data_IF_776566740000
#
_entry.id   IF_776566740000
#
_cell.length_a   1.000
_cell.length_b   1.000
_cell.length_c   1.000
_cell.angle_alpha   90.00
_cell.angle_beta   90.00
_cell.angle_gamma   90.00
#
_symmetry.space_group_name_H-M   'P 1'
#
loop_
_entity.id
_entity.type
_entity.pdbx_description
1 polymer ?
#
# COMPACT_ATOMS: atom_id res chain seq x y z
N UNK A 1 -7.91 -10.58 -23.65
CA UNK A 1 -5.96 -10.54 -22.66
C UNK A 1 -6.38 -11.47 -21.42
N UNK A 2 -5.08 -11.84 -21.78
CA UNK A 2 -4.91 -13.10 -20.54
C UNK A 2 -3.84 -12.04 -19.62
N UNK A 3 -4.75 -11.69 -18.38
CA UNK A 3 -4.18 -10.94 -17.09
C UNK A 3 -3.36 -11.83 -16.45
N UNK A 4 -3.23 -13.41 -16.40
CA UNK A 4 -2.73 -14.09 -15.59
C UNK A 4 -1.71 -14.43 -15.86
N UNK A 5 -0.60 -14.00 -17.35
CA UNK A 5 0.37 -14.15 -18.14
C UNK A 5 0.89 -13.07 -18.00
N UNK A 6 2.01 -12.90 -16.61
CA UNK A 6 2.81 -11.83 -16.20
C UNK A 6 3.78 -12.70 -16.07
N UNK A 7 4.92 -12.29 -17.05
CA UNK A 7 6.77 -13.43 -17.39
C UNK A 7 7.36 -12.44 -16.02
N UNK A 8 7.54 -11.16 -16.07
CA UNK A 8 7.98 -10.71 -15.28
C UNK A 8 7.39 -9.54 -14.54
N UNK A 9 7.10 -9.48 -12.67
CA UNK A 9 6.25 -8.46 -12.35
C UNK A 9 5.71 -8.85 -10.82
N UNK A 10 5.05 -8.44 -10.68
CA UNK A 10 4.15 -8.26 -9.16
C UNK A 10 2.75 -8.35 -9.00
N UNK A 11 2.19 -9.18 -8.60
CA UNK A 11 0.70 -9.64 -7.63
C UNK A 11 0.58 -8.69 -6.56
N UNK A 12 -0.16 -8.17 -6.12
CA UNK A 12 -0.44 -7.94 -5.14
C UNK A 12 -1.86 -8.43 -4.69
N UNK A 13 -1.94 -8.98 -3.89
CA UNK A 13 -3.10 -9.98 -3.74
C UNK A 13 -3.35 -9.48 -2.20
N UNK A 14 -4.97 -10.64 -2.14
CA UNK A 14 -5.65 -10.38 -1.07
C UNK A 14 -5.43 -9.10 0.12
N UNK A 15 -5.34 -8.04 -1.19
CA UNK A 15 -6.14 -6.77 -1.07
C UNK A 15 -7.56 -6.98 -0.46
N UNK A 16 -7.84 -6.50 0.61
CA UNK A 16 -9.30 -6.04 0.84
C UNK A 16 -10.57 -5.11 0.32
N UNK A 17 -11.47 -6.19 -0.66
CA UNK A 17 -12.44 -5.22 -1.60
C UNK A 17 -12.65 -3.92 -1.17
N UNK A 18 -12.73 -3.16 -1.95
CA UNK A 18 -12.63 -1.44 -2.36
C UNK A 18 -11.12 -1.10 -1.75
N UNK A 19 -9.92 -1.07 -1.70
CA UNK A 19 -8.71 -0.68 -1.09
C UNK A 19 -7.93 -1.07 -2.49
N UNK A 20 -8.29 -1.37 -3.11
CA UNK A 20 -7.82 -1.75 -4.36
C UNK A 20 -6.94 -0.42 -5.13
N UNK A 21 -7.94 0.27 -5.23
CA UNK A 21 -7.79 2.10 -5.75
C UNK A 21 -7.24 2.72 -4.59
N UNK A 22 -7.25 2.53 -3.20
CA UNK A 22 -6.42 3.74 -2.32
C UNK A 22 -4.84 2.75 -2.66
N UNK A 23 -4.56 1.65 -3.00
CA UNK A 23 -3.47 1.40 -3.21
C UNK A 23 -2.91 2.23 -4.64
N UNK A 24 -3.48 2.23 -5.04
CA UNK A 24 -3.15 2.08 -7.01
C UNK A 24 -2.73 4.19 -6.94
N UNK A 25 -3.52 4.70 -6.15
CA UNK A 25 -3.59 6.10 -5.96
C UNK A 25 -1.90 6.41 -5.35
N UNK A 26 -1.80 5.59 -3.74
CA UNK A 26 -0.67 5.64 -2.56
C UNK A 26 0.06 5.70 -3.41
N UNK A 27 0.96 4.37 -4.71
CA UNK A 27 1.45 4.00 -5.00
C UNK A 27 2.15 4.95 -6.06
N UNK A 28 0.96 5.53 -6.66
CA UNK A 28 1.18 6.63 -7.94
C UNK A 28 1.42 5.78 -8.86
N UNK A 29 0.65 4.25 -9.31
CA UNK A 29 0.70 3.58 -10.01
C UNK A 29 0.57 4.24 -11.19
N UNK A 30 -0.20 5.27 -11.70
CA UNK A 30 -0.26 6.06 -12.83
C UNK A 30 0.86 6.77 -13.64
N UNK A 31 1.77 6.83 -12.83
CA UNK A 31 3.20 7.13 -13.47
C UNK A 31 3.75 6.40 -13.95
N UNK A 32 3.31 5.22 -13.95
CA UNK A 32 4.20 4.18 -14.34
C UNK A 32 3.91 3.28 -15.92
N UNK A 33 4.69 3.46 -16.59
CA UNK A 33 4.70 3.20 -18.12
C UNK A 33 4.93 1.56 -18.37
N UNK A 34 4.05 0.64 -17.74
CA UNK A 34 3.73 -0.53 -17.70
C UNK A 34 2.54 -0.80 -17.53
N UNK A 35 2.14 -1.94 -18.03
CA UNK A 35 0.54 -2.60 -18.25
C UNK A 35 0.07 -2.71 -16.43
N UNK A 36 -0.97 -2.51 -16.23
CA UNK A 36 -1.48 -2.50 -14.86
C UNK A 36 -2.67 -3.23 -15.37
N UNK A 37 -3.07 -4.11 -14.56
CA UNK A 37 -4.31 -4.45 -14.48
C UNK A 37 -4.73 -4.49 -12.71
N UNK A 38 -6.36 -4.23 -12.86
CA UNK A 38 -6.59 -3.76 -11.47
C UNK A 38 -8.08 -4.50 -11.66
N UNK A 39 -8.44 -5.76 -10.21
CA UNK A 39 -9.84 -6.81 -10.67
C UNK A 39 -10.01 -6.28 -9.12
N UNK A 40 -11.40 -6.09 -9.40
CA UNK A 40 -12.05 -5.81 -8.21
C UNK A 40 -13.26 -6.86 -7.77
N UNK A 41 -13.38 -7.04 -6.59
CA UNK A 41 -14.34 -7.98 -6.50
C UNK A 41 -14.05 -9.35 -6.56
N UNK A 42 -12.84 -9.86 -6.75
CA UNK A 42 -12.91 -11.06 -6.99
C UNK A 42 -13.15 -12.27 -5.43
N UNK A 43 -14.01 -13.28 -5.99
CA UNK A 43 -14.27 -14.44 -5.23
C UNK A 43 -12.95 -14.98 -3.91
N UNK A 44 -13.03 -14.71 -3.08
CA UNK A 44 -12.28 -15.37 -1.98
C UNK A 44 -12.33 -16.19 -0.78
N UNK A 45 -12.09 -17.11 -0.53
CA UNK A 45 -12.38 -18.09 0.20
C UNK A 45 -11.97 -17.17 1.89
N UNK A 46 -11.12 -16.36 1.99
CA UNK A 46 -10.46 -16.00 3.36
C UNK A 46 -11.08 -14.63 3.13
N UNK A 47 -11.01 -13.49 2.62
CA UNK A 47 -12.06 -12.65 2.70
C UNK A 47 -13.69 -12.19 1.96
N UNK A 48 -13.97 -13.31 1.69
CA UNK A 48 -15.49 -13.43 1.10
C UNK A 48 -14.85 -12.27 -0.43
N UNK A 49 -14.84 -11.25 -0.43
CA UNK A 49 -13.93 -10.66 -1.95
C UNK A 49 -12.44 -9.96 -1.62
N UNK A 50 -11.84 -10.34 -2.84
CA UNK A 50 -10.57 -9.38 -2.47
C UNK A 50 -10.47 -8.57 -3.93
N UNK A 51 -9.61 -7.56 -3.96
CA UNK A 51 -8.90 -7.16 -4.66
C UNK A 51 -7.86 -7.21 -5.51
N UNK A 52 -7.04 -7.51 -6.63
CA UNK A 52 -5.85 -7.90 -7.28
C UNK A 52 -5.23 -6.89 -7.98
N UNK A 53 -4.09 -6.97 -7.62
CA UNK A 53 -3.31 -5.52 -8.98
C UNK A 53 -2.18 -6.40 -9.15
N UNK A 54 -1.90 -6.39 -10.61
CA UNK A 54 -0.74 -6.97 -11.04
C UNK A 54 -0.19 -5.57 -12.08
N UNK A 55 1.22 -5.69 -11.89
CA UNK A 55 1.87 -4.65 -12.28
C UNK A 55 2.81 -5.55 -13.20
N UNK A 56 2.91 -5.35 -14.80
CA UNK A 56 3.74 -6.01 -15.56
C UNK A 56 4.90 -5.22 -15.59
N UNK A 57 6.13 -5.51 -14.51
CA UNK A 57 6.97 -4.65 -14.81
C UNK A 57 8.19 -5.07 -13.24
N UNK A 58 9.35 -4.85 -13.23
CA UNK A 58 9.66 -5.27 -12.11
C UNK A 58 9.93 -3.60 -11.03
N UNK A 59 9.01 -3.94 -10.89
CA UNK A 59 8.41 -2.80 -9.60
C UNK A 59 9.01 -2.76 -8.45
N UNK A 60 9.42 -1.77 -7.99
CA UNK A 60 10.09 -2.20 -6.55
C UNK A 60 8.91 -1.38 -5.58
N UNK A 61 8.02 -2.06 -5.00
CA UNK A 61 6.74 -1.89 -4.37
C UNK A 61 7.61 -1.40 -2.86
N UNK A 62 6.47 -0.03 -2.54
CA UNK A 62 6.69 0.56 -1.29
C UNK A 62 5.52 -0.69 -0.40
N UNK A 63 6.74 -1.32 0.73
CA UNK A 63 5.79 -2.07 1.56
C UNK A 63 5.20 -1.16 2.72
N UNK A 64 5.78 -0.43 3.24
CA UNK A 64 5.18 0.77 4.09
C UNK A 64 3.92 1.38 3.72
N UNK A 65 3.75 1.34 2.58
CA UNK A 65 2.31 2.33 2.04
C UNK A 65 1.27 1.42 1.72
N UNK A 66 1.90 -0.61 1.65
CA UNK A 66 0.78 -1.50 1.38
C UNK A 66 0.31 -1.85 2.73
N UNK A 67 1.49 -1.36 3.95
CA UNK A 67 0.74 -2.66 5.11
C UNK A 67 0.35 -1.32 6.19
N UNK A 68 0.60 0.66 5.35
CA UNK A 68 -0.42 1.38 6.39
C UNK A 68 -1.56 0.82 5.49
N UNK A 69 -1.95 0.72 4.02
CA UNK A 69 -3.78 0.65 3.91
C UNK A 69 -4.19 -0.63 3.81
N UNK A 70 -3.53 -1.86 4.14
CA UNK A 70 -3.86 -3.24 4.25
C UNK A 70 -2.82 -4.20 4.85
N UNK A 71 -2.74 -4.38 5.87
CA UNK A 71 -1.42 -5.62 6.15
C UNK A 71 -1.37 -7.10 5.80
N UNK A 72 -2.90 -7.15 5.70
CA UNK A 72 -3.41 -8.57 5.12
C UNK A 72 -3.03 -9.21 3.39
N UNK A 73 -1.97 -7.58 3.20
CA UNK A 73 -1.83 -7.86 1.32
C UNK A 73 -0.94 -8.86 1.31
N UNK A 74 -0.77 -9.44 0.24
CA UNK A 74 0.48 -10.50 0.32
C UNK A 74 0.83 -9.82 -1.60
N UNK A 75 2.52 -10.42 -1.43
CA UNK A 75 3.10 -9.39 -2.82
C UNK A 75 3.77 -11.15 -3.28
N UNK A 76 3.02 -11.35 -4.73
CA UNK A 76 3.84 -11.99 -5.49
C UNK A 76 5.11 -11.99 -6.40
N UNK A 77 6.07 -12.06 -6.30
CA UNK A 77 7.10 -11.45 -7.45
C UNK A 77 7.25 -12.83 -8.35
N UNK A 78 7.01 -12.37 -9.52
CA UNK A 78 6.66 -13.46 -10.63
C UNK A 78 8.64 -12.94 -11.49
N UNK A 79 8.87 -13.92 -11.95
CA UNK A 79 10.12 -13.59 -13.25
C UNK A 79 10.22 -15.42 -13.78
N UNK A 80 10.11 -15.00 -15.28
CA UNK A 80 10.14 -15.59 -16.20
C UNK A 80 8.63 -16.86 -16.41
N UNK A 81 8.03 -16.05 -15.72
CA UNK A 81 6.47 -16.80 -16.20
C UNK A 81 6.08 -17.51 -14.63
N UNK A 82 7.32 -17.36 -13.46
CA UNK A 82 7.27 -18.36 -12.19
C UNK A 82 6.72 -17.68 -10.83
N UNK A 83 6.49 -17.89 -9.99
CA UNK A 83 6.43 -17.16 -8.54
C UNK A 83 7.75 -17.46 -7.55
N UNK A 84 8.33 -16.88 -7.89
CA UNK A 84 9.59 -16.74 -7.33
C UNK A 84 9.66 -16.34 -5.48
N UNK A 85 9.13 -15.63 -5.12
CA UNK A 85 9.35 -15.29 -4.30
C UNK A 85 7.58 -14.44 -3.60
N UNK A 86 7.14 -14.69 -2.53
CA UNK A 86 5.60 -14.27 -1.76
C UNK A 86 6.00 -13.48 -0.26
N UNK A 87 5.98 -12.28 -0.71
CA UNK A 87 6.12 -11.38 0.64
C UNK A 87 5.17 -11.11 1.61
N UNK A 88 4.94 -11.28 2.56
CA UNK A 88 3.58 -10.11 3.62
C UNK A 88 4.03 -9.04 3.97
N UNK A 89 3.54 -8.29 4.16
CA UNK A 89 3.21 -6.71 4.91
C UNK A 89 2.72 -6.81 5.98
N UNK A 90 3.36 -6.08 6.94
CA UNK A 90 2.68 -5.56 8.38
C UNK A 90 2.39 -4.25 8.50
N UNK A 91 1.96 -3.84 9.20
CA UNK A 91 1.61 -2.42 9.93
C UNK A 91 2.96 -1.71 10.22
N UNK A 92 3.29 -0.63 9.27
CA UNK A 92 4.87 -0.05 9.80
C UNK A 92 4.76 0.76 10.98
N UNK A 93 5.68 0.83 11.65
CA UNK A 93 5.77 1.86 12.72
C UNK A 93 5.99 2.77 12.80
N UNK A 94 6.83 3.27 11.44
CA UNK A 94 6.40 4.62 10.81
C UNK A 94 6.18 5.10 9.54
N UNK A 95 5.46 6.08 9.20
CA UNK A 95 5.43 6.49 8.07
C UNK A 95 6.08 7.96 7.41
N UNK A 96 6.91 7.78 6.19
CA UNK A 96 7.70 9.36 6.05
C UNK A 96 7.33 9.69 4.59
N UNK A 97 6.28 10.38 4.80
CA UNK A 97 5.88 10.86 3.10
C UNK A 97 4.92 9.93 2.81
N UNK A 98 4.43 9.64 3.12
CA UNK A 98 2.80 8.84 2.84
C UNK A 98 1.51 9.65 2.75
N UNK A 99 1.19 10.21 3.90
CA UNK A 99 0.34 10.84 4.36
C UNK A 99 0.78 12.40 4.83
N UNK A 100 -0.16 13.08 4.59
CA UNK A 100 -0.10 14.92 5.16
C UNK A 100 -0.45 14.85 6.29
N UNK A 101 0.01 15.80 7.44
CA UNK A 101 -0.56 16.21 9.09
C UNK A 101 -1.45 16.95 8.45
N UNK A 102 -2.96 16.74 9.23
CA UNK A 102 -3.85 17.82 8.62
C UNK A 102 -4.00 18.69 9.50
N UNK A 103 -3.19 18.79 10.66
CA UNK A 103 -3.56 19.81 11.49
C UNK A 103 -2.83 21.34 10.92
N UNK A 104 -3.81 22.25 11.09
CA UNK A 104 -2.70 23.53 9.81
C UNK A 104 -2.13 24.33 11.05
N UNK A 105 -2.31 23.71 12.61
CA UNK A 105 -1.14 24.81 12.86
C UNK A 105 0.20 23.66 13.15
N UNK A 106 0.21 22.48 12.54
CA UNK A 106 1.49 21.76 12.46
C UNK A 106 2.51 22.57 12.02
N UNK A 107 4.13 22.16 12.50
CA UNK A 107 5.17 22.72 11.47
C UNK A 107 5.46 22.63 10.41
N UNK A 108 4.83 20.90 9.74
CA UNK A 108 4.93 20.69 8.92
C UNK A 108 4.20 20.99 7.26
N UNK A 109 3.04 21.95 8.14
CA UNK A 109 1.85 22.93 7.51
C UNK A 109 3.08 23.98 7.01
N UNK A 110 3.48 24.83 7.73
CA UNK A 110 4.05 26.31 7.27
C UNK A 110 6.00 25.61 6.91
N UNK A 111 6.46 24.68 7.35
CA UNK A 111 7.83 24.36 7.05
C UNK A 111 8.05 23.31 5.79
N UNK A 112 7.93 23.42 4.86
CA UNK A 112 7.18 22.50 3.60
C UNK A 112 8.79 21.40 3.23
N UNK A 113 9.44 22.03 3.78
CA UNK A 113 11.08 20.81 4.04
C UNK A 113 11.22 20.15 4.90
N UNK A 114 10.28 20.06 6.19
CA UNK A 114 10.08 19.02 6.57
C UNK A 114 9.25 17.60 6.59
N UNK A 115 9.76 16.66 6.68
CA UNK A 115 9.16 15.65 6.08
C UNK A 115 7.67 15.62 7.36
N UNK A 116 7.00 14.76 6.12
CA UNK A 116 5.76 14.43 6.95
C UNK A 116 6.00 12.94 7.70
N UNK A 117 6.03 13.20 9.03
CA UNK A 117 5.81 11.60 9.08
C UNK A 117 5.08 11.47 10.61
N UNK A 118 4.62 10.17 10.39
CA UNK A 118 3.40 9.52 11.78
C UNK A 118 4.05 8.08 12.09
N UNK A 119 4.05 7.94 13.33
CA UNK A 119 4.52 7.12 14.30
C UNK A 119 3.17 6.33 14.45
N UNK A 120 3.09 4.98 14.45
CA UNK A 120 1.82 4.29 15.32
C UNK A 120 1.98 4.23 16.51
N UNK A 121 0.90 4.17 17.13
CA UNK A 121 0.76 4.57 18.76
C UNK A 121 -0.15 3.58 18.84
N UNK A 122 -0.75 3.29 20.50
CA UNK A 122 -1.35 2.30 21.09
C UNK A 122 -0.78 1.16 20.81
N UNK A 123 -2.09 0.02 21.37
CA UNK A 123 -1.55 -1.49 20.94
C UNK A 123 -3.36 -2.30 21.01
N UNK A 124 -3.01 -3.29 20.09
CA UNK A 124 -4.52 -3.92 19.41
C UNK A 124 -5.33 -2.97 18.90
N UNK A 125 -6.70 -2.37 19.31
CA UNK A 125 -7.61 -2.32 18.42
C UNK A 125 -7.00 -0.89 18.75
N UNK A 126 -6.48 0.28 19.52
CA UNK A 126 -6.14 0.97 19.62
C UNK A 126 -5.08 1.97 19.09
N UNK A 127 -4.67 1.13 18.03
CA UNK A 127 -3.35 1.41 17.22
C UNK A 127 -3.95 2.80 16.18
N UNK A 128 -3.09 3.46 16.50
CA UNK A 128 -3.14 4.79 15.40
C UNK A 128 -1.71 5.95 15.20
N UNK A 129 -2.10 6.21 14.21
CA UNK A 129 -0.90 7.04 13.39
C UNK A 129 -1.33 8.37 13.72
N UNK A 130 0.34 8.70 14.44
CA UNK A 130 -0.13 10.44 15.22
C UNK A 130 1.14 10.90 14.50
N UNK A 131 1.33 12.34 14.08
CA UNK A 131 2.05 13.00 13.58
C UNK A 131 3.27 13.31 14.54
N UNK A 132 4.29 13.20 14.40
CA UNK A 132 5.26 13.08 15.45
C UNK A 132 5.62 14.74 15.74
N UNK A 133 5.05 15.68 15.45
CA UNK A 133 5.39 16.92 15.92
C UNK A 133 4.20 17.83 16.59
N UNK A 134 3.07 17.08 15.97
CA UNK A 134 2.29 17.84 16.37
C UNK A 134 1.04 16.63 17.49
N UNK A 135 1.10 15.39 17.18
CA UNK A 135 0.67 14.30 17.84
C UNK A 135 -0.66 14.15 17.18
N UNK A 136 -1.06 15.08 16.09
CA UNK A 136 -2.45 14.47 16.17
C UNK A 136 -2.94 13.25 14.73
N UNK A 137 -3.77 13.13 15.20
CA UNK A 137 -4.27 11.66 14.53
C UNK A 137 -4.31 11.61 12.98
N UNK A 138 -3.69 10.51 12.23
CA UNK A 138 -4.15 10.90 10.65
C UNK A 138 -5.00 10.37 10.31
N UNK A 139 -6.36 10.04 10.67
CA UNK A 139 -7.69 9.99 10.64
C UNK A 139 -8.80 10.89 11.35
#
# INVERSE_FOLDING_TARGET
MNIDSIKNGIVIDHIKAGKGMEIYNLLELDKLDCSIAIIKNVMSRKLGKKDIIKIDSDYDVDLDVLGYVDPGVTIDIIKDGRLVEKKKVSLPIQLKNIIKCKNPRCITTTEQELPHIFKLTGTGENRVYRCIYCETKSN
#
